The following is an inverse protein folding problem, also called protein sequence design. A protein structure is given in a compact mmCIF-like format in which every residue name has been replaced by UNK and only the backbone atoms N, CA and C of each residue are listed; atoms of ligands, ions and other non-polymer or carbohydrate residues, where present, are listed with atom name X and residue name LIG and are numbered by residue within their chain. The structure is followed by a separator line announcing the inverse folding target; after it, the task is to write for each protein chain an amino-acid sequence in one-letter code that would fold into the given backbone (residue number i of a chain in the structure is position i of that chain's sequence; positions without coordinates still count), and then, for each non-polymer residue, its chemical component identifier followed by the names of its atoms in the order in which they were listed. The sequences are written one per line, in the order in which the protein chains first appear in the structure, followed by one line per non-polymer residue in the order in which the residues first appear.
data_IF_240537902232
#
_entry.id   IF_240537902232
#
_cell.length_a   1.000
_cell.length_b   1.000
_cell.length_c   1.000
_cell.angle_alpha   90.00
_cell.angle_beta   90.00
_cell.angle_gamma   90.00
#
_symmetry.space_group_name_H-M   'P 1'
#
loop_
_entity.id
_entity.type
_entity.pdbx_description
1 polymer ?
#
# COMPACT_ATOMS: atom_id res chain seq x y z
N UNK A 1 -8.14 20.06 5.07
CA UNK A 1 -9.06 20.80 5.72
C UNK A 1 -7.56 22.16 6.29
N UNK A 2 -7.96 23.48 5.90
CA UNK A 2 -6.63 24.24 6.41
C UNK A 2 -7.14 25.21 7.29
N UNK A 3 -6.19 25.28 8.21
CA UNK A 3 -6.66 26.01 9.32
C UNK A 3 -5.37 27.22 9.44
N UNK A 4 -5.62 28.23 9.99
CA UNK A 4 -4.64 29.24 10.05
C UNK A 4 -5.17 29.64 11.60
N UNK A 5 -3.83 30.21 12.12
CA UNK A 5 -3.77 30.16 13.55
C UNK A 5 -2.78 31.91 13.83
N UNK A 6 -3.02 32.64 14.22
CA UNK A 6 -2.10 34.01 14.65
C UNK A 6 -1.40 33.70 16.05
N UNK A 7 -0.18 34.36 15.94
CA UNK A 7 0.24 34.26 17.47
C UNK A 7 0.54 35.23 18.11
N UNK A 8 -0.25 36.19 17.71
CA UNK A 8 -0.35 37.63 18.03
C UNK A 8 1.10 38.36 18.08
N UNK A 9 1.97 38.17 17.32
CA UNK A 9 3.38 38.39 17.28
C UNK A 9 3.45 39.51 15.78
N UNK A 10 3.85 40.21 15.53
CA UNK A 10 4.43 41.54 14.43
C UNK A 10 5.52 40.54 13.80
N UNK A 11 5.54 40.60 12.52
CA UNK A 11 6.27 39.82 11.80
C UNK A 11 7.21 38.72 12.19
N UNK A 12 6.36 37.57 12.71
CA UNK A 12 6.44 36.03 12.91
C UNK A 12 6.33 35.25 11.75
N UNK A 13 7.61 34.94 12.04
CA UNK A 13 7.92 33.65 10.92
C UNK A 13 6.56 32.88 11.11
N UNK A 14 5.76 32.36 9.22
CA UNK A 14 5.30 31.28 9.23
C UNK A 14 5.51 30.12 9.39
N UNK A 15 5.05 29.23 10.02
CA UNK A 15 5.05 27.82 9.97
C UNK A 15 4.46 27.07 9.39
N UNK A 16 4.23 26.34 8.42
CA UNK A 16 3.17 25.79 8.14
C UNK A 16 3.48 23.76 8.35
N UNK A 17 2.22 23.49 8.79
CA UNK A 17 2.53 21.78 9.33
C UNK A 17 1.59 21.23 8.50
N UNK A 18 1.98 20.11 7.72
CA UNK A 18 1.55 19.59 6.91
C UNK A 18 1.27 18.18 7.43
N UNK A 19 0.00 17.66 7.24
CA UNK A 19 -0.21 16.09 7.39
C UNK A 19 -1.36 15.58 6.22
N UNK A 20 -1.25 14.14 5.96
CA UNK A 20 -2.06 13.31 5.11
C UNK A 20 -3.39 12.47 6.45
N UNK A 21 -3.99 12.35 5.70
CA UNK A 21 -5.27 11.60 6.40
C UNK A 21 -5.29 10.50 5.58
N UNK A 22 -5.11 9.91 4.98
CA UNK A 22 -5.12 8.80 4.07
C UNK A 22 -4.30 7.91 4.25
N UNK A 23 -4.82 6.61 4.01
CA UNK A 23 -3.33 5.20 4.46
C UNK A 23 -2.99 4.98 2.79
N UNK A 24 -1.93 4.39 2.51
CA UNK A 24 -1.46 3.90 1.97
C UNK A 24 -2.12 2.04 1.35
N UNK A 25 -2.49 1.74 0.50
CA UNK A 25 -3.06 0.84 0.41
C UNK A 25 -2.98 -0.31 -0.83
N UNK A 26 -3.54 -1.31 -0.50
CA UNK A 26 -3.82 -2.25 -2.05
C UNK A 26 -4.93 -2.00 -2.51
N UNK A 27 -5.67 -1.73 -4.15
CA UNK A 27 -6.98 -1.95 -4.59
C UNK A 27 -6.35 -3.60 -5.42
N UNK A 28 -7.89 -4.32 -5.40
CA UNK A 28 -7.67 -5.48 -6.21
C UNK A 28 -8.14 -5.46 -7.48
N UNK A 29 -7.38 -5.75 -8.08
CA UNK A 29 -7.70 -5.80 -9.74
C UNK A 29 -8.34 -6.74 -10.36
N UNK A 30 -8.06 -8.05 -10.02
CA UNK A 30 -9.20 -9.32 -10.60
C UNK A 30 -8.35 -10.31 -9.41
N UNK A 31 -9.08 -11.38 -9.87
CA UNK A 31 -8.98 -12.85 -9.15
C UNK A 31 -9.39 -14.14 -10.14
N UNK A 32 -7.97 -14.70 -10.16
CA UNK A 32 -7.59 -16.07 -11.56
C UNK A 32 -8.51 -16.71 -10.94
N UNK A 33 -8.24 -18.11 -12.04
CA UNK A 33 -9.15 -18.80 -12.43
C UNK A 33 -8.58 -19.75 -10.72
N UNK A 34 -7.51 -19.68 -10.27
CA UNK A 34 -6.79 -20.53 -9.00
C UNK A 34 -7.18 -19.96 -7.94
N UNK A 35 -8.18 -18.76 -7.57
CA UNK A 35 -8.68 -17.69 -6.76
C UNK A 35 -7.65 -17.03 -6.24
N UNK A 36 -6.68 -17.06 -7.00
CA UNK A 36 -5.64 -15.82 -6.26
C UNK A 36 -6.25 -14.50 -6.67
N UNK A 37 -5.94 -13.34 -5.47
CA UNK A 37 -6.40 -12.10 -5.19
C UNK A 37 -5.11 -11.53 -6.22
N UNK A 38 -5.30 -10.69 -7.51
CA UNK A 38 -4.22 -9.57 -7.82
C UNK A 38 -4.52 -8.74 -7.38
N UNK A 39 -3.59 -7.29 -6.94
CA UNK A 39 -3.58 -6.46 -6.93
C UNK A 39 -2.56 -5.00 -7.15
N UNK A 40 -3.16 -3.68 -7.17
CA UNK A 40 -2.06 -3.30 -7.05
C UNK A 40 -2.24 -2.04 -6.10
N UNK A 41 -0.80 -1.11 -5.83
CA UNK A 41 -0.22 -0.41 -5.35
C UNK A 41 -1.12 0.88 -5.04
N UNK A 42 -1.65 1.31 -4.04
CA UNK A 42 -2.12 2.66 -4.13
C UNK A 42 -1.53 3.15 -3.09
N UNK A 43 -0.75 4.37 -3.59
CA UNK A 43 0.45 5.10 -2.70
C UNK A 43 1.68 3.97 -2.95
N UNK A 44 2.67 4.85 -2.03
CA UNK A 44 3.82 4.24 -2.05
C UNK A 44 4.14 3.01 -1.10
N UNK A 45 3.99 1.89 -2.30
CA UNK A 45 4.02 0.43 -1.22
C UNK A 45 5.65 0.00 -1.68
N UNK A 46 6.33 -0.58 -0.70
CA UNK A 46 7.87 -1.36 -0.82
C UNK A 46 6.88 -2.69 -0.73
N UNK A 47 7.11 -3.67 -1.88
CA UNK A 47 6.91 -4.14 -2.47
C UNK A 47 7.74 -5.85 -1.58
N UNK A 48 8.61 -5.76 -1.60
CA UNK A 48 9.62 -6.44 -0.65
C UNK A 48 9.00 -7.22 0.59
N UNK A 49 8.53 -5.68 1.51
CA UNK A 49 7.93 -5.71 2.80
C UNK A 49 6.51 -6.25 2.44
N UNK A 50 5.94 -6.92 1.75
CA UNK A 50 4.40 -7.56 1.37
C UNK A 50 4.81 -8.78 1.83
N UNK A 51 5.92 -9.62 1.07
CA UNK A 51 6.06 -10.76 1.37
C UNK A 51 5.56 -11.39 2.27
N UNK A 52 4.93 -12.13 2.67
CA UNK A 52 4.16 -12.93 4.08
C UNK A 52 3.31 -11.86 4.98
N UNK A 53 3.08 -11.03 4.55
CA UNK A 53 2.70 -9.76 5.01
C UNK A 53 1.05 -10.59 5.28
N UNK A 54 0.20 -10.40 6.43
CA UNK A 54 -0.81 -10.63 6.57
C UNK A 54 -2.13 -9.13 6.15
N UNK A 55 -2.91 -9.72 5.74
CA UNK A 55 -4.07 -8.36 4.94
C UNK A 55 -5.04 -8.85 5.09
N UNK A 56 -6.16 -7.91 5.29
CA UNK A 56 -7.70 -7.91 4.81
C UNK A 56 -8.37 -7.27 3.78
N UNK A 57 -8.63 -8.06 3.07
CA UNK A 57 -9.36 -7.84 2.12
C UNK A 57 -10.94 -7.65 1.84
N UNK A 58 -11.20 -5.99 1.91
CA UNK A 58 -12.59 -5.54 2.00
C UNK A 58 -13.42 -6.06 1.46
N UNK A 59 -14.19 -6.89 0.76
CA UNK A 59 -15.65 -7.14 0.08
C UNK A 59 -16.69 -6.94 0.35
N UNK A 60 -17.69 -7.63 0.40
CA UNK A 60 -19.07 -8.02 1.07
C UNK A 60 -18.69 -8.12 2.64
N UNK A 61 -17.62 -8.52 2.94
CA UNK A 61 -17.41 -8.71 4.25
C UNK A 61 -15.98 -8.86 4.58
N UNK A 62 -15.19 -8.55 5.45
CA UNK A 62 -13.59 -9.13 5.80
C UNK A 62 -13.05 -10.33 5.49
N UNK A 63 -12.31 -10.29 4.64
CA UNK A 63 -11.55 -11.71 4.18
C UNK A 63 -9.94 -11.92 4.62
N UNK A 64 -9.09 -12.53 5.64
CA UNK A 64 -8.32 -12.40 6.13
C UNK A 64 -7.27 -13.10 4.75
N UNK A 65 -6.11 -12.52 4.26
CA UNK A 65 -5.53 -12.68 3.45
C UNK A 65 -3.76 -12.80 3.64
N UNK A 66 -3.13 -13.71 2.86
CA UNK A 66 -1.63 -13.06 3.20
C UNK A 66 -0.80 -13.06 1.46
N UNK A 67 -0.09 -12.42 1.85
CA UNK A 67 0.96 -12.07 0.21
C UNK A 67 1.82 -13.41 0.38
N UNK A 68 1.59 -14.39 -0.94
CA UNK A 68 2.64 -15.15 -1.50
C UNK A 68 2.83 -14.51 -2.57
N UNK A 69 4.30 -15.41 -2.57
CA UNK A 69 5.39 -15.62 -3.54
C UNK A 69 6.17 -16.62 -4.17
N UNK A 70 5.89 -16.79 -5.23
CA UNK A 70 6.65 -17.94 -6.24
C UNK A 70 8.09 -18.53 -5.54
N UNK A 71 8.20 -19.33 -4.72
CA UNK A 71 9.41 -19.59 -4.63
C UNK A 71 10.84 -19.27 -5.23
N UNK A 72 11.76 -19.52 -4.45
CA UNK A 72 12.50 -19.04 -6.31
C UNK A 72 13.03 -20.42 -6.87
N UNK A 73 12.86 -21.24 -6.40
CA UNK A 73 12.83 -22.59 -7.18
C UNK A 73 12.22 -23.12 -8.33
N UNK A 74 10.90 -22.11 -8.36
CA UNK A 74 9.88 -22.25 -9.25
C UNK A 74 9.80 -21.04 -10.06
N UNK A 75 10.29 -19.89 -9.70
CA UNK A 75 10.68 -18.70 -10.46
C UNK A 75 11.81 -18.98 -11.66
N UNK A 76 10.95 -19.20 -13.33
CA UNK A 76 12.13 -19.48 -14.00
C UNK A 76 12.96 -18.41 -14.01
N UNK A 77 14.18 -18.78 -14.25
CA UNK A 77 15.67 -17.72 -14.90
C UNK A 77 15.53 -16.62 -15.17
N UNK A 78 14.29 -16.57 -16.20
CA UNK A 78 13.68 -15.16 -16.29
C UNK A 78 13.32 -14.10 -15.63
N UNK A 79 12.79 -14.15 -14.61
CA UNK A 79 12.37 -13.33 -13.73
C UNK A 79 13.45 -12.19 -13.23
N UNK A 80 13.53 -11.04 -13.73
CA UNK A 80 14.02 -10.00 -13.63
C UNK A 80 14.63 -9.61 -12.33
N UNK A 81 13.88 -9.86 -11.17
CA UNK A 81 13.98 -9.80 -9.77
C UNK A 81 12.73 -8.98 -9.32
N UNK A 82 11.25 -8.62 -10.51
CA UNK A 82 10.17 -7.85 -10.43
C UNK A 82 9.56 -9.12 -9.71
N UNK A 83 9.04 -8.55 -8.08
CA UNK A 83 8.03 -9.30 -7.49
C UNK A 83 7.12 -8.97 -8.19
N UNK A 84 5.92 -9.83 -8.60
CA UNK A 84 4.13 -9.62 -9.46
C UNK A 84 3.78 -9.52 -8.25
N UNK A 85 3.06 -8.33 -7.99
CA UNK A 85 1.71 -8.11 -7.28
C UNK A 85 0.52 -8.85 -7.53
#
# INVERSE_FOLDING_TARGET
MIGYRRCGRENAPLLMLEAHIDEIGLIVTGVDDAGFVRVAACGGTDRRALIAAEVVVHGDKAYPGVFCSIPPHLSGLEDDGKIPL
#
